data_IF_649722791109
#
_entry.id   IF_649722791109
#
_cell.length_a   1.000
_cell.length_b   1.000
_cell.length_c   1.000
_cell.angle_alpha   90.00
_cell.angle_beta   90.00
_cell.angle_gamma   90.00
#
_symmetry.space_group_name_H-M   'P 1'
#
loop_
_entity.id
_entity.type
_entity.pdbx_description
1 polymer ?
#
# COMPACT_ATOMS: atom_id res chain seq x y z
N UNK A 1 4.45 2.73 9.49
CA UNK A 1 3.23 3.29 8.56
C UNK A 1 1.75 2.30 9.02
N UNK A 2 1.03 2.90 9.76
CA UNK A 2 -0.15 1.71 9.81
C UNK A 2 -1.22 1.52 8.44
N UNK A 3 -1.59 0.82 7.81
CA UNK A 3 -2.48 0.21 6.99
C UNK A 3 -3.81 1.06 6.97
N UNK A 4 -4.41 1.81 6.38
CA UNK A 4 -5.86 2.32 6.05
C UNK A 4 -6.69 1.34 5.80
N UNK A 5 -7.85 1.64 5.70
CA UNK A 5 -9.24 0.90 5.08
C UNK A 5 -8.98 0.80 3.27
N UNK A 6 -8.69 0.11 2.67
CA UNK A 6 -8.41 -0.07 1.14
C UNK A 6 -6.66 -0.33 1.39
N UNK A 7 -5.91 -0.25 1.87
CA UNK A 7 -4.54 -1.17 2.11
C UNK A 7 -4.55 -2.52 2.10
N UNK A 8 -3.54 -2.82 1.07
CA UNK A 8 -3.56 -4.43 0.55
C UNK A 8 -2.86 -5.36 1.99
N UNK A 9 -2.56 -4.89 3.13
CA UNK A 9 -2.52 -5.13 4.40
C UNK A 9 -3.38 -5.10 5.44
N UNK A 10 -4.69 -3.95 5.30
CA UNK A 10 -5.17 -3.70 6.19
C UNK A 10 -5.88 -4.82 7.18
N UNK A 11 -5.87 -4.68 8.48
CA UNK A 11 -6.96 -5.09 9.58
C UNK A 11 -5.94 -6.80 9.65
N UNK A 12 -4.43 -6.37 9.10
CA UNK A 12 -3.33 -7.76 9.86
C UNK A 12 -4.20 -8.64 8.83
N UNK A 13 -3.99 -8.42 7.46
CA UNK A 13 -4.42 -9.33 6.15
C UNK A 13 -2.46 -9.71 5.49
N UNK A 14 -2.31 -10.53 5.87
CA UNK A 14 -1.19 -11.14 4.91
C UNK A 14 -1.34 -11.31 4.00
N UNK A 15 -0.57 -11.21 2.73
CA UNK A 15 -0.76 -11.24 1.24
C UNK A 15 0.31 -11.46 0.70
N UNK A 16 0.31 -12.34 -0.41
CA UNK A 16 1.63 -12.90 -0.78
C UNK A 16 1.85 -12.65 -2.22
N UNK A 17 2.54 -11.44 -2.62
CA UNK A 17 2.92 -11.36 -4.14
C UNK A 17 3.60 -12.59 -4.96
N UNK A 18 3.50 -12.97 -6.40
CA UNK A 18 3.98 -14.14 -6.95
C UNK A 18 5.30 -13.32 -7.73
N UNK A 19 5.53 -11.93 -7.23
CA UNK A 19 6.92 -11.08 -7.44
C UNK A 19 8.21 -11.44 -7.11
N UNK A 20 9.37 -11.53 -7.20
CA UNK A 20 10.86 -11.71 -6.47
C UNK A 20 10.67 -10.92 -5.13
N UNK A 21 11.27 -11.35 -4.28
CA UNK A 21 11.68 -10.69 -3.00
C UNK A 21 12.24 -9.33 -3.28
N UNK A 22 12.15 -8.32 -2.30
CA UNK A 22 12.79 -6.78 -2.89
C UNK A 22 12.00 -6.11 -4.22
N UNK A 23 10.88 -6.86 -4.87
CA UNK A 23 9.70 -5.96 -5.62
C UNK A 23 9.00 -4.89 -4.89
N UNK A 24 9.21 -3.59 -5.77
CA UNK A 24 8.16 -2.89 -5.10
C UNK A 24 6.88 -2.98 -5.84
N UNK A 25 6.11 -2.62 -4.88
CA UNK A 25 4.61 -3.06 -5.37
C UNK A 25 3.79 -1.63 -4.67
N UNK A 26 3.12 -0.81 -5.48
CA UNK A 26 2.54 0.83 -5.19
C UNK A 26 1.07 0.05 -5.24
N UNK A 27 0.30 0.84 -4.26
CA UNK A 27 -0.86 0.69 -4.15
C UNK A 27 -1.47 2.27 -3.97
N UNK A 28 -2.93 2.85 -4.85
CA UNK A 28 -2.91 3.86 -4.91
C UNK A 28 -5.27 3.42 -4.44
N UNK A 29 -5.62 4.13 -3.59
CA UNK A 29 -6.88 4.29 -3.13
C UNK A 29 -7.60 5.60 -2.82
N UNK A 30 -8.98 5.44 -2.98
CA UNK A 30 -9.41 6.85 -2.55
C UNK A 30 -9.47 6.80 -0.84
N UNK A 31 -9.06 7.47 0.10
CA UNK A 31 -9.26 7.18 1.54
C UNK A 31 -10.74 8.09 1.80
N UNK A 32 -10.66 8.28 3.20
CA UNK A 32 -11.54 9.32 4.17
C UNK A 32 -11.31 10.83 3.22
N UNK A 33 -12.34 11.58 3.24
CA UNK A 33 -12.42 13.12 2.96
C UNK A 33 -11.81 13.77 1.59
N UNK A 34 -11.96 12.05 0.63
CA UNK A 34 -11.45 12.75 -0.83
C UNK A 34 -10.12 12.62 -0.60
N UNK A 35 -9.46 12.37 0.52
CA UNK A 35 -7.74 12.07 0.40
C UNK A 35 -7.70 10.84 -0.47
N UNK A 36 -6.06 11.18 -1.09
CA UNK A 36 -5.85 9.73 -2.40
C UNK A 36 -4.72 9.44 -1.27
N UNK A 37 -5.08 8.17 -0.84
CA UNK A 37 -3.61 7.07 -0.20
C UNK A 37 -2.60 6.50 -1.57
N UNK A 38 -1.29 7.18 -1.20
CA UNK A 38 -0.19 6.25 -2.00
C UNK A 38 0.30 5.55 -0.92
N UNK A 39 0.40 4.38 -1.56
CA UNK A 39 1.32 3.03 -0.44
C UNK A 39 2.33 2.76 -1.21
N UNK A 40 3.55 1.89 -0.58
CA UNK A 40 4.45 1.16 -1.09
C UNK A 40 4.70 0.03 -0.30
N UNK A 41 5.06 -1.13 -0.66
CA UNK A 41 5.23 -2.01 -0.50
C UNK A 41 6.49 -2.42 -0.75
N UNK A 42 7.37 -3.78 0.02
CA UNK A 42 8.29 -4.90 -0.89
C UNK A 42 7.64 -5.60 -0.54
N UNK A 43 8.29 -6.51 -1.67
CA UNK A 43 8.02 -7.91 -1.35
C UNK A 43 9.05 -8.64 -0.36
N UNK A 44 8.81 -9.08 0.57
CA UNK A 44 9.58 -9.60 1.48
C UNK A 44 9.86 -11.87 0.86
N UNK A 45 10.93 -12.19 1.48
CA UNK A 45 11.49 -13.44 1.04
C UNK A 45 10.75 -14.40 1.05
N UNK A 46 9.53 -14.04 1.99
CA UNK A 46 8.63 -15.39 2.12
C UNK A 46 7.51 -14.93 1.23
N UNK A 47 7.62 -13.82 0.52
CA UNK A 47 6.45 -13.66 -0.85
C UNK A 47 5.57 -12.75 -0.14
N UNK A 48 5.24 -12.61 1.07
CA UNK A 48 4.37 -11.59 2.15
C UNK A 48 5.06 -9.77 1.71
N UNK A 49 3.89 -8.77 1.30
CA UNK A 49 3.99 -7.30 1.58
C UNK A 49 4.06 -6.85 2.26
N UNK A 50 5.10 -6.26 2.51
CA UNK A 50 5.34 -4.96 3.87
C UNK A 50 5.21 -4.44 3.70
N UNK A 51 4.26 -3.18 4.23
CA UNK A 51 4.04 -1.71 4.14
C UNK A 51 5.40 -0.69 4.14
N UNK A 52 6.01 -0.58 3.43
CA UNK A 52 7.40 0.85 3.75
C UNK A 52 6.83 2.19 3.57
N UNK A 53 6.01 2.70 2.68
CA UNK A 53 5.79 4.15 2.96
C UNK A 53 4.18 4.31 3.04
N UNK A 54 3.69 5.21 3.29
CA UNK A 54 2.30 5.53 2.91
C UNK A 54 2.31 7.17 3.03
N UNK A 55 1.53 7.49 1.92
CA UNK A 55 1.34 9.35 2.05
C UNK A 55 -0.21 9.09 1.57
N UNK A 56 -0.81 10.88 1.72
CA UNK A 56 -1.57 10.87 1.63
C UNK A 56 -1.21 12.54 0.99
N UNK A 57 -2.68 12.27 0.12
CA UNK A 57 -2.72 13.99 -0.83
C UNK A 57 -3.87 13.89 -1.14
N UNK A 58 -4.63 15.27 -1.69
CA UNK A 58 -6.03 15.80 -2.60
C UNK A 58 -5.73 15.22 -3.73
N UNK A 59 -7.19 14.43 -3.73
CA UNK A 59 -6.91 13.77 -5.09
C UNK A 59 -7.18 14.73 -5.99
N UNK A 60 -7.57 15.74 -6.38
CA UNK A 60 -7.55 16.41 -7.38
C UNK A 60 -6.16 17.29 -7.77
N UNK A 61 -5.20 16.59 -6.51
CA UNK A 61 -3.80 16.90 -6.96
C UNK A 61 -2.50 15.68 -7.66
N UNK A 62 -3.81 14.72 -8.12
CA UNK A 62 -3.31 13.98 -8.92
C UNK A 62 -3.76 13.58 -10.24
N UNK A 63 -2.32 14.09 -11.07
CA UNK A 63 -2.53 13.96 -12.28
C UNK A 63 -1.73 13.04 -13.03
#
# INVERSE_FOLDING_TARGET
PQPLPGSLTYGGKVLHSPYRPGTVVKNTFLGDFGYRVFETYVVQPDGTLKLTSQSTGPDFLWQ
#
